data_IF_303664920320
#
_entry.id   IF_303664920320
#
_cell.length_a   1.000
_cell.length_b   1.000
_cell.length_c   1.000
_cell.angle_alpha   90.00
_cell.angle_beta   90.00
_cell.angle_gamma   90.00
#
_symmetry.space_group_name_H-M   'P 1'
#
loop_
_entity.id
_entity.type
_entity.pdbx_description
1 polymer ?
#
# COMPACT_ATOMS: atom_id res chain seq x y z
N UNK A 1 26.90 -10.70 25.94
CA UNK A 1 26.52 -10.67 27.48
C UNK A 1 27.58 -12.36 27.96
N UNK A 2 27.08 -12.20 29.21
CA UNK A 2 28.43 -13.88 29.87
C UNK A 2 27.21 -14.73 29.50
N UNK A 3 28.67 -15.53 29.58
CA UNK A 3 28.58 -17.41 29.42
C UNK A 3 27.51 -17.83 30.34
N UNK A 4 26.61 -19.02 29.63
CA UNK A 4 27.08 -20.73 30.74
C UNK A 4 27.02 -21.86 30.14
N UNK A 5 27.32 -22.85 30.42
CA UNK A 5 28.19 -23.83 30.13
C UNK A 5 27.56 -24.98 30.12
N UNK A 6 27.05 -25.94 28.93
CA UNK A 6 27.04 -27.57 29.18
C UNK A 6 25.76 -27.98 30.02
N UNK A 7 25.50 -29.28 28.89
CA UNK A 7 24.92 -30.63 29.57
C UNK A 7 24.51 -31.15 28.96
N UNK A 8 24.88 -32.23 27.89
CA UNK A 8 24.37 -33.30 27.27
C UNK A 8 25.00 -33.98 26.32
N UNK A 9 26.67 -34.80 26.84
CA UNK A 9 26.66 -35.82 26.17
C UNK A 9 25.93 -36.89 26.70
N UNK A 10 25.43 -37.58 26.07
CA UNK A 10 24.57 -39.00 26.57
C UNK A 10 25.39 -39.90 25.79
N UNK A 11 26.62 -40.77 26.01
CA UNK A 11 26.98 -41.98 25.51
C UNK A 11 26.27 -42.93 25.66
N UNK A 12 24.89 -43.35 25.41
CA UNK A 12 24.35 -44.83 25.61
C UNK A 12 25.37 -45.86 24.92
N UNK A 13 26.02 -46.86 24.97
CA UNK A 13 26.29 -48.35 24.57
C UNK A 13 25.06 -48.72 25.28
N UNK A 14 24.32 -49.11 24.63
CA UNK A 14 23.08 -49.99 24.95
C UNK A 14 24.11 -51.63 24.37
N UNK A 15 24.90 -51.74 25.35
CA UNK A 15 25.27 -53.25 25.27
C UNK A 15 24.07 -54.51 25.29
N UNK A 16 22.95 -54.80 24.95
CA UNK A 16 22.86 -55.66 25.22
C UNK A 16 23.07 -56.53 25.42
N UNK A 17 23.17 -57.37 26.49
CA UNK A 17 23.49 -59.16 26.44
C UNK A 17 22.78 -59.94 25.24
N UNK A 18 23.31 -60.34 24.41
CA UNK A 18 22.41 -61.70 24.03
C UNK A 18 22.41 -62.95 25.22
N UNK A 19 21.05 -62.73 25.76
CA UNK A 19 20.69 -64.06 26.56
C UNK A 19 20.67 -64.93 25.83
N UNK A 20 21.64 -66.07 25.78
CA UNK A 20 21.67 -67.56 24.99
C UNK A 20 20.26 -68.04 25.82
N UNK A 21 19.29 -68.34 25.07
CA UNK A 21 17.74 -69.36 25.05
C UNK A 21 18.71 -70.53 25.49
N UNK A 22 18.94 -70.50 26.29
CA UNK A 22 19.28 -72.40 26.83
C UNK A 22 18.48 -73.25 26.40
N UNK A 23 18.70 -74.27 25.41
CA UNK A 23 18.09 -75.53 25.12
C UNK A 23 17.82 -76.31 26.38
N UNK A 24 17.03 -75.95 26.96
CA UNK A 24 15.74 -77.31 27.80
C UNK A 24 14.41 -76.66 27.97
N UNK A 25 14.32 -78.25 26.89
CA UNK A 25 13.22 -78.88 27.53
C UNK A 25 11.71 -78.17 26.99
N UNK A 26 11.37 -78.40 26.06
CA UNK A 26 9.96 -78.25 25.96
C UNK A 26 9.48 -79.66 25.02
N UNK A 27 9.88 -80.78 25.86
CA UNK A 27 9.04 -82.07 26.04
C UNK A 27 8.06 -81.96 26.01
N UNK A 28 7.20 -82.23 25.45
CA UNK A 28 5.94 -83.31 25.25
C UNK A 28 4.87 -82.54 24.88
N UNK A 29 4.43 -81.83 23.19
CA UNK A 29 3.43 -81.90 22.82
C UNK A 29 3.32 -83.27 21.60
N UNK A 30 2.21 -83.83 21.28
CA UNK A 30 2.71 -84.73 20.41
C UNK A 30 2.37 -84.68 18.23
N UNK A 31 3.55 -83.96 18.38
CA UNK A 31 2.94 -83.08 17.08
C UNK A 31 4.14 -82.26 16.34
N UNK A 32 5.03 -82.79 15.49
CA UNK A 32 5.00 -82.74 14.50
C UNK A 32 4.56 -81.71 13.44
N UNK A 33 3.03 -81.96 13.60
CA UNK A 33 2.23 -81.02 12.39
C UNK A 33 1.65 -80.10 13.48
N UNK A 34 2.01 -79.33 14.71
CA UNK A 34 1.56 -78.38 15.32
C UNK A 34 3.14 -77.68 14.98
N UNK A 35 4.41 -78.06 15.29
CA UNK A 35 5.20 -77.62 14.67
C UNK A 35 5.97 -77.19 13.51
N UNK A 36 4.57 -78.02 11.87
CA UNK A 36 4.84 -77.58 10.97
C UNK A 36 3.91 -76.12 10.79
N UNK A 37 2.68 -76.24 11.64
CA UNK A 37 1.61 -75.02 11.39
C UNK A 37 1.50 -73.97 11.74
N UNK A 38 3.05 -73.81 12.95
CA UNK A 38 3.84 -72.82 13.47
C UNK A 38 4.53 -72.21 12.55
N UNK A 39 5.55 -73.11 12.08
CA UNK A 39 6.14 -72.47 11.13
C UNK A 39 5.72 -71.64 9.71
N UNK A 40 4.22 -72.29 9.31
CA UNK A 40 3.34 -72.28 8.35
C UNK A 40 3.00 -70.71 8.57
N UNK A 41 2.49 -70.22 10.09
CA UNK A 41 1.38 -69.60 10.68
C UNK A 41 2.64 -68.18 10.70
N UNK A 42 3.56 -68.64 11.19
CA UNK A 42 4.93 -67.36 11.35
C UNK A 42 5.39 -67.06 9.76
N UNK A 43 5.99 -67.84 8.74
CA UNK A 43 5.79 -67.52 7.69
C UNK A 43 5.19 -66.74 6.85
N UNK A 44 3.32 -66.67 6.82
CA UNK A 44 2.10 -65.82 6.57
C UNK A 44 2.41 -64.96 6.83
N UNK A 45 2.49 -64.74 8.24
CA UNK A 45 3.04 -63.46 9.19
C UNK A 45 3.59 -62.56 8.92
N UNK A 46 5.13 -62.91 8.63
CA UNK A 46 6.03 -62.35 7.72
C UNK A 46 5.96 -62.06 6.55
N UNK A 47 5.02 -62.53 5.51
CA UNK A 47 5.10 -62.01 4.07
C UNK A 47 3.94 -60.92 4.37
N UNK A 48 2.92 -61.30 4.96
CA UNK A 48 1.95 -59.92 5.17
C UNK A 48 2.72 -58.29 5.61
N UNK A 49 3.71 -58.87 6.55
CA UNK A 49 4.06 -57.74 7.79
C UNK A 49 5.14 -56.94 5.87
N UNK A 50 5.91 -57.95 5.40
CA UNK A 50 6.26 -57.55 4.25
C UNK A 50 5.38 -56.61 3.24
N UNK A 51 4.31 -57.05 3.11
CA UNK A 51 3.70 -56.71 2.09
C UNK A 51 3.16 -55.40 2.92
N UNK A 52 2.59 -55.34 3.90
CA UNK A 52 2.01 -53.59 5.07
C UNK A 52 3.47 -52.99 4.76
N UNK A 53 4.67 -53.22 4.63
CA UNK A 53 5.56 -52.55 5.30
C UNK A 53 5.83 -51.86 3.81
N UNK A 54 5.82 -52.40 2.83
CA UNK A 54 6.39 -51.65 1.27
C UNK A 54 5.08 -50.78 0.79
N UNK A 55 3.72 -51.15 1.38
CA UNK A 55 2.74 -50.42 1.18
C UNK A 55 2.75 -49.24 1.83
N UNK A 56 2.77 -49.10 3.07
CA UNK A 56 4.08 -47.85 3.84
C UNK A 56 4.49 -47.18 3.34
N UNK A 57 5.73 -47.74 2.66
CA UNK A 57 6.80 -46.83 2.17
C UNK A 57 6.44 -46.11 1.09
N UNK A 58 5.46 -46.82 0.21
CA UNK A 58 4.77 -46.51 -0.97
C UNK A 58 3.79 -45.12 -1.17
N UNK A 59 2.72 -45.15 0.05
CA UNK A 59 2.49 -44.38 0.51
C UNK A 59 3.12 -43.28 1.39
N UNK A 60 4.38 -43.48 2.20
CA UNK A 60 5.06 -42.55 2.64
C UNK A 60 6.00 -41.35 1.43
N UNK A 61 6.33 -42.18 0.28
CA UNK A 61 6.95 -41.51 -0.87
C UNK A 61 6.04 -40.74 -1.73
N UNK A 62 4.51 -41.50 -1.54
CA UNK A 62 3.47 -40.32 -2.30
C UNK A 62 3.35 -39.14 -1.10
N UNK A 63 3.22 -39.07 0.27
CA UNK A 63 3.57 -37.73 0.66
C UNK A 63 4.39 -36.91 0.73
N UNK A 64 5.95 -37.32 0.71
CA UNK A 64 6.86 -37.04 0.27
C UNK A 64 6.42 -35.92 -0.95
N UNK A 65 6.30 -36.39 -1.81
CA UNK A 65 6.11 -35.52 -3.14
C UNK A 65 4.96 -34.77 -3.13
N UNK A 66 3.93 -35.01 -2.77
CA UNK A 66 2.51 -34.14 -2.60
C UNK A 66 3.20 -33.30 -1.67
N UNK A 67 4.04 -33.30 -0.55
CA UNK A 67 4.41 -32.13 0.38
C UNK A 67 5.38 -31.75 -0.63
N UNK A 68 6.81 -31.87 -1.64
CA UNK A 68 7.41 -30.99 -2.09
C UNK A 68 6.27 -29.85 -3.08
N UNK A 69 5.90 -30.97 -3.94
CA UNK A 69 4.83 -29.87 -4.93
C UNK A 69 4.28 -28.84 -4.26
N UNK A 70 3.19 -29.16 -2.92
CA UNK A 70 2.70 -28.03 -2.70
C UNK A 70 3.51 -27.08 -1.47
N UNK A 71 4.66 -27.39 -1.78
CA UNK A 71 6.03 -25.99 -1.03
C UNK A 71 6.08 -25.27 -2.41
N UNK A 72 6.02 -26.08 -3.74
CA UNK A 72 6.29 -25.24 -4.93
C UNK A 72 5.43 -24.26 -4.83
N UNK A 73 4.67 -24.89 -5.24
CA UNK A 73 2.77 -23.84 -5.00
C UNK A 73 2.78 -23.17 -4.05
N UNK A 74 3.34 -22.88 -2.78
CA UNK A 74 3.23 -21.99 -1.94
C UNK A 74 4.33 -20.89 -2.54
N UNK A 75 5.67 -21.54 -2.74
CA UNK A 75 6.59 -20.22 -3.37
C UNK A 75 5.98 -19.12 -4.98
N UNK A 76 5.55 -20.33 -5.61
CA UNK A 76 4.99 -19.54 -6.91
C UNK A 76 3.51 -18.38 -6.80
N UNK A 77 2.90 -18.27 -5.70
CA UNK A 77 2.10 -17.91 -5.28
C UNK A 77 2.72 -16.46 -4.20
N UNK A 78 3.89 -16.86 -3.52
CA UNK A 78 4.46 -15.65 -2.54
C UNK A 78 5.23 -14.73 -3.22
N UNK A 79 5.53 -14.89 -4.69
CA UNK A 79 6.43 -14.16 -5.37
C UNK A 79 4.91 -13.53 -6.67
N UNK A 80 4.02 -13.98 -6.56
CA UNK A 80 2.81 -13.80 -7.90
C UNK A 80 2.33 -12.41 -6.57
N UNK A 81 2.46 -13.01 -5.52
CA UNK A 81 1.62 -11.79 -4.37
C UNK A 81 2.55 -10.50 -4.37
N UNK A 82 3.73 -10.99 -4.30
CA UNK A 82 4.33 -9.76 -4.17
C UNK A 82 4.86 -8.90 -5.65
N UNK A 83 4.82 -9.40 -6.74
CA UNK A 83 4.67 -8.70 -7.74
C UNK A 83 3.02 -7.87 -7.83
N UNK A 84 2.26 -8.48 -7.41
CA UNK A 84 0.48 -7.68 -7.28
C UNK A 84 0.85 -6.29 -6.64
N UNK A 85 1.65 -6.62 -5.20
CA UNK A 85 1.67 -5.42 -4.33
C UNK A 85 3.01 -4.32 -5.15
N UNK A 86 3.68 -4.76 -5.69
CA UNK A 86 4.42 -4.05 -6.25
C UNK A 86 3.88 -3.09 -7.14
N UNK A 87 2.66 -3.81 -8.01
CA UNK A 87 1.72 -3.04 -9.24
C UNK A 87 0.83 -2.24 -8.48
N UNK A 88 0.22 -2.58 -7.07
CA UNK A 88 -0.67 -1.89 -6.54
C UNK A 88 0.09 -0.49 -5.96
N UNK A 89 1.06 -0.24 -5.12
CA UNK A 89 2.01 0.72 -5.21
C UNK A 89 2.11 1.71 -5.78
N UNK A 90 2.67 1.55 -7.09
CA UNK A 90 2.74 2.19 -8.57
C UNK A 90 1.49 2.65 -9.02
N UNK A 91 0.47 2.11 -8.83
CA UNK A 91 -0.87 2.85 -9.45
C UNK A 91 -1.30 3.45 -8.08
N UNK A 92 -1.11 3.18 -6.80
CA UNK A 92 -1.54 4.62 -6.09
C UNK A 92 -0.74 6.12 -6.10
N UNK A 93 0.59 5.88 -6.43
CA UNK A 93 1.20 6.26 -6.75
C UNK A 93 1.06 7.37 -7.89
N UNK A 94 0.76 6.94 -8.94
CA UNK A 94 0.64 7.17 -10.15
C UNK A 94 -0.68 8.01 -10.09
N UNK A 95 -1.82 7.75 -9.52
CA UNK A 95 -2.93 8.53 -9.25
C UNK A 95 -2.75 9.45 -8.38
N UNK A 96 -1.70 9.48 -7.36
CA UNK A 96 -1.67 10.32 -6.35
C UNK A 96 -1.43 11.45 -7.21
N UNK A 97 -0.46 11.55 -8.58
CA UNK A 97 0.95 12.70 -8.92
C UNK A 97 -0.31 13.25 -9.95
N UNK A 98 -1.15 12.02 -10.38
CA UNK A 98 -2.31 12.66 -11.24
C UNK A 98 -3.40 13.94 -10.73
N UNK A 99 -3.51 13.74 -8.99
CA UNK A 99 -4.84 14.26 -8.95
C UNK A 99 -3.42 16.11 -8.18
N UNK A 100 -2.17 15.49 -7.93
CA UNK A 100 -1.48 16.37 -7.78
C UNK A 100 -1.49 17.59 -8.47
N UNK A 101 -1.43 17.13 -10.03
CA UNK A 101 -1.31 17.72 -11.55
C UNK A 101 -2.35 18.46 -11.41
N UNK A 102 -3.09 17.93 -11.44
CA UNK A 102 -4.84 18.87 -11.65
C UNK A 102 -5.00 19.45 -10.87
N UNK A 103 -4.31 19.59 -9.08
CA UNK A 103 -4.74 20.41 -8.45
C UNK A 103 -3.62 21.69 -8.52
N UNK A 104 -2.36 21.74 -8.90
CA UNK A 104 -1.51 22.52 -9.37
C UNK A 104 -2.26 23.04 -10.80
N UNK A 105 -2.32 22.59 -11.63
CA UNK A 105 -2.74 23.24 -12.62
C UNK A 105 -4.16 24.32 -12.80
N UNK A 106 -4.72 24.25 -11.43
CA UNK A 106 -6.29 24.85 -11.65
C UNK A 106 -5.92 25.87 -10.55
N UNK A 107 -4.69 25.83 -9.65
CA UNK A 107 -4.26 27.29 -8.94
C UNK A 107 -3.23 27.79 -9.95
N UNK A 108 -2.91 27.45 -10.41
CA UNK A 108 -2.12 28.18 -11.74
C UNK A 108 -3.04 29.39 -12.73
N UNK A 109 -3.97 28.14 -13.16
CA UNK A 109 -5.25 28.97 -14.17
C UNK A 109 -6.04 30.10 -12.97
N UNK A 110 -6.40 29.65 -11.67
CA UNK A 110 -6.82 30.77 -10.87
C UNK A 110 -5.62 31.71 -10.59
N UNK A 111 -4.08 31.56 -10.69
CA UNK A 111 -3.35 32.67 -10.53
C UNK A 111 -3.58 33.57 -11.51
N UNK A 112 -3.43 32.78 -12.83
CA UNK A 112 -3.19 33.93 -14.34
C UNK A 112 -4.60 34.27 -14.14
N UNK A 113 -5.70 34.18 -14.19
CA UNK A 113 -7.51 34.79 -13.69
C UNK A 113 -6.97 35.91 -13.15
N UNK A 114 -6.78 35.81 -11.70
CA UNK A 114 -6.28 36.73 -10.53
C UNK A 114 -5.29 37.99 -11.18
N UNK A 115 -4.31 37.63 -11.84
CA UNK A 115 -3.52 38.43 -12.70
C UNK A 115 -4.04 39.39 -13.90
N UNK A 116 -4.96 38.14 -14.70
CA UNK A 116 -5.75 39.44 -16.07
C UNK A 116 -6.74 40.64 -15.22
N UNK A 117 -7.37 39.84 -14.05
CA UNK A 117 -8.25 40.96 -13.32
C UNK A 117 -7.75 42.05 -12.88
N UNK A 118 -6.28 42.07 -12.00
CA UNK A 118 -5.92 43.14 -11.81
C UNK A 118 -4.79 43.82 -12.84
N UNK A 119 -5.08 43.14 -14.16
CA UNK A 119 -4.27 43.68 -15.06
C UNK A 119 -5.08 44.95 -16.30
N UNK A 120 -6.49 44.73 -15.93
CA UNK A 120 -7.40 45.47 -16.65
C UNK A 120 -8.17 45.88 -15.29
N UNK A 121 -8.30 45.86 -14.45
CA UNK A 121 -8.67 47.02 -13.02
C UNK A 121 -7.70 48.25 -13.06
N UNK A 122 -8.41 49.55 -12.97
CA UNK A 122 -7.90 50.89 -12.76
C UNK A 122 -8.21 51.15 -11.19
N UNK A 123 -6.90 51.60 -10.54
CA UNK A 123 -7.93 52.29 -8.73
C UNK A 123 -7.78 53.88 -9.33
N UNK A 124 -9.04 54.50 -9.11
CA UNK A 124 -8.47 55.86 -8.99
C UNK A 124 -9.08 56.80 -7.12
N UNK A 125 -8.05 56.92 -6.89
CA UNK A 125 -7.82 57.43 -5.52
C UNK A 125 -8.01 59.10 -5.32
N UNK A 126 -8.41 59.81 -4.43
CA UNK A 126 -8.68 61.27 -4.13
C UNK A 126 -10.44 61.60 -4.36
N UNK A 127 -11.37 60.77 -4.89
CA UNK A 127 -12.73 61.18 -5.39
C UNK A 127 -13.22 61.04 -3.54
N UNK A 128 -13.71 62.57 -3.20
CA UNK A 128 -14.64 62.72 -2.23
C UNK A 128 -15.46 61.88 -2.28
N UNK A 129 -16.30 61.50 -1.04
CA UNK A 129 -17.06 60.51 -1.00
C UNK A 129 -18.55 61.29 -0.82
N UNK A 130 -19.03 62.25 -1.09
CA UNK A 130 -20.00 62.79 -1.40
C UNK A 130 -20.37 62.78 -3.17
N UNK A 131 -19.32 62.41 -3.96
CA UNK A 131 -18.96 62.55 -5.11
C UNK A 131 -18.77 61.24 -5.56
N UNK A 132 -18.87 59.95 -5.34
CA UNK A 132 -19.06 58.34 -5.17
C UNK A 132 -20.79 58.06 -5.65
N UNK A 133 -21.44 58.83 -4.74
CA UNK A 133 -22.91 58.61 -5.36
C UNK A 133 -23.17 58.74 -6.93
N UNK A 134 -22.49 59.89 -7.39
CA UNK A 134 -22.68 59.79 -8.85
C UNK A 134 -22.10 58.87 -9.68
N UNK A 135 -22.43 58.55 -10.85
CA UNK A 135 -22.52 57.34 -11.37
C UNK A 135 -20.77 57.70 -11.80
N UNK A 136 -20.32 56.19 -11.29
CA UNK A 136 -18.38 56.29 -11.40
C UNK A 136 -17.79 56.13 -12.59
N UNK A 137 -18.74 56.03 -13.74
CA UNK A 137 -18.16 56.08 -15.13
C UNK A 137 -18.02 57.28 -15.73
N UNK A 138 -19.54 58.19 -15.58
CA UNK A 138 -19.07 59.54 -16.10
C UNK A 138 -18.33 60.01 -15.03
N UNK A 139 -17.41 60.13 -14.23
CA UNK A 139 -16.48 60.54 -13.12
C UNK A 139 -15.54 60.24 -13.89
N UNK A 140 -15.12 59.07 -14.56
CA UNK A 140 -13.93 58.29 -15.13
C UNK A 140 -13.88 59.12 -16.21
N UNK A 141 -15.09 59.57 -17.32
CA UNK A 141 -14.73 59.97 -18.88
C UNK A 141 -14.52 61.43 -18.20
N UNK A 142 -14.72 62.31 -17.70
CA UNK A 142 -14.88 63.46 -17.07
C UNK A 142 -13.28 63.80 -16.39
N UNK A 143 -13.15 62.99 -15.74
CA UNK A 143 -11.24 63.03 -15.20
C UNK A 143 -10.54 62.56 -16.80
N UNK A 144 -10.50 61.59 -17.38
CA UNK A 144 -9.99 61.27 -19.21
C UNK A 144 -10.07 62.68 -19.96
N UNK A 145 -11.38 62.95 -19.68
CA UNK A 145 -11.26 64.33 -20.41
C UNK A 145 -10.49 65.81 -20.11
N UNK A 146 -10.41 66.11 -19.01
CA UNK A 146 -9.88 67.21 -18.58
C UNK A 146 -8.54 66.57 -18.39
N UNK A 147 -7.62 65.84 -17.86
CA UNK A 147 -6.57 65.55 -17.63
C UNK A 147 -5.90 64.89 -18.85
N UNK A 148 -6.61 64.39 -20.03
CA UNK A 148 -5.51 63.58 -20.93
C UNK A 148 -6.78 63.51 -21.88
N UNK A 149 -6.73 64.55 -22.77
CA UNK A 149 -7.78 65.20 -23.59
C UNK A 149 -7.64 64.53 -25.16
N UNK A 150 -6.46 64.29 -25.20
CA UNK A 150 -6.23 63.51 -26.76
C UNK A 150 -6.57 62.08 -26.46
N UNK A 151 -6.05 61.42 -25.24
CA UNK A 151 -6.51 59.99 -24.95
C UNK A 151 -8.27 59.70 -25.00
N UNK A 152 -9.06 60.59 -24.70
CA UNK A 152 -10.19 60.55 -25.42
C UNK A 152 -10.40 60.19 -26.48
N UNK A 153 -9.97 60.84 -27.71
CA UNK A 153 -9.76 61.57 -28.85
C UNK A 153 -9.56 60.41 -29.63
N UNK A 154 -8.31 59.82 -29.59
CA UNK A 154 -8.05 58.70 -30.17
C UNK A 154 -7.90 57.24 -29.69
N UNK A 155 -8.41 57.06 -28.68
CA UNK A 155 -9.27 56.24 -28.24
C UNK A 155 -10.84 55.39 -27.32
N UNK A 156 -11.77 54.75 -28.01
CA UNK A 156 -12.68 54.18 -27.50
C UNK A 156 -12.41 53.71 -25.92
N UNK A 157 -11.81 54.57 -25.02
CA UNK A 157 -12.24 53.78 -23.63
C UNK A 157 -13.28 53.24 -23.44
N UNK A 158 -13.70 51.36 -23.31
CA UNK A 158 -15.23 51.26 -22.95
C UNK A 158 -14.66 50.80 -21.21
N UNK A 159 -15.72 51.53 -20.54
CA UNK A 159 -15.64 51.37 -18.91
C UNK A 159 -16.66 50.10 -18.90
N UNK A 160 -16.46 49.04 -18.64
CA UNK A 160 -17.38 47.34 -18.25
C UNK A 160 -17.95 48.17 -17.19
N UNK A 161 -17.32 47.53 -15.91
CA UNK A 161 -18.02 48.12 -14.80
C UNK A 161 -17.07 49.42 -14.01
N UNK A 162 -17.84 50.08 -13.39
CA UNK A 162 -16.96 51.23 -11.81
C UNK A 162 -17.62 51.62 -10.77
N UNK A 163 -17.07 50.65 -9.62
CA UNK A 163 -17.69 50.93 -8.71
C UNK A 163 -16.82 51.69 -7.72
N UNK A 164 -17.23 52.47 -6.59
CA UNK A 164 -16.60 52.89 -5.37
C UNK A 164 -16.25 51.83 -4.14
N UNK A 165 -15.21 51.86 -4.19
CA UNK A 165 -14.69 50.39 -3.22
C UNK A 165 -15.31 51.23 -1.37
N UNK A 166 -16.61 50.31 -1.06
CA UNK A 166 -17.01 50.22 0.11
C UNK A 166 -16.25 50.45 1.08
N UNK A 167 -15.98 51.02 1.82
CA UNK A 167 -15.46 52.11 2.94
C UNK A 167 -15.74 51.10 3.97
N UNK A 168 -16.09 49.88 4.00
CA UNK A 168 -16.24 49.45 5.69
C UNK A 168 -15.25 50.10 6.77
N UNK A 169 -15.15 51.27 7.49
CA UNK A 169 -14.71 51.61 8.04
C UNK A 169 -14.71 50.93 8.96
N UNK A 170 -13.60 50.41 9.02
CA UNK A 170 -12.85 49.56 10.40
C UNK A 170 -12.70 50.41 11.25
N UNK A 171 -13.47 50.75 12.44
CA UNK A 171 -13.04 51.71 13.38
C UNK A 171 -11.96 52.02 14.46
N UNK A 172 -11.06 50.74 13.96
CA UNK A 172 -9.80 50.81 14.34
C UNK A 172 -8.90 52.21 13.68
N UNK A 173 -9.22 51.99 12.81
CA UNK A 173 -8.26 52.59 11.79
C UNK A 173 -8.32 54.49 11.47
N UNK A 174 -7.56 55.52 12.23
CA UNK A 174 -7.48 56.21 12.16
C UNK A 174 -7.42 57.32 10.91
N UNK A 175 -6.94 56.86 9.40
CA UNK A 175 -6.86 57.13 8.24
C UNK A 175 -7.37 57.20 7.02
N UNK A 176 -8.31 57.73 6.80
CA UNK A 176 -8.68 56.95 5.52
C UNK A 176 -7.36 56.64 4.16
N UNK A 177 -8.96 55.45 3.64
CA UNK A 177 -7.55 54.04 2.95
C UNK A 177 -6.79 55.41 1.55
N UNK A 178 -5.87 55.51 1.91
CA UNK A 178 -4.73 55.91 0.48
C UNK A 178 -4.39 54.52 0.37
N UNK A 179 -4.81 53.97 -0.63
CA UNK A 179 -3.98 52.65 -1.36
C UNK A 179 -3.32 53.67 -2.68
#
# INVERSE_FOLDING_TARGET
MRRQRNMFQAREQDKTPEKELNETETNNLPDKKFKQNSIRMLTDLGRKLDEHSENANKELENIKKNQSEMKNTILEMKNSLEGLNSRVRLEEITQAEQIKEKTIKKKDSLRDLWGNIKHTNSCIIGIPEEDRDKRAENQFEEMIAENFPNLKKETDIQVQEAQGTSNKINPKRPTPRIL
#
